data_IF_047194473621
#
_entry.id   IF_047194473621
#
_cell.length_a   1.000
_cell.length_b   1.000
_cell.length_c   1.000
_cell.angle_alpha   90.00
_cell.angle_beta   90.00
_cell.angle_gamma   90.00
#
_symmetry.space_group_name_H-M   'P 1'
#
loop_
_entity.id
_entity.type
_entity.pdbx_description
1 polymer ?
#
# COMPACT_ATOMS: atom_id res chain seq x y z
N UNK A 1 16.32 -7.75 -10.86
CA UNK A 1 16.45 -8.27 -9.40
C UNK A 1 17.65 -8.22 -9.15
N UNK A 2 18.34 -7.17 -8.45
CA UNK A 2 19.98 -5.96 -8.17
C UNK A 2 20.00 -7.53 -6.79
N UNK A 3 19.14 -8.20 -5.88
CA UNK A 3 19.88 -8.83 -5.08
C UNK A 3 19.82 -10.26 -5.33
N UNK A 4 19.35 -11.07 -6.56
CA UNK A 4 19.55 -12.32 -6.57
C UNK A 4 18.60 -13.05 -5.43
N UNK A 5 17.33 -12.60 -5.32
CA UNK A 5 16.48 -13.44 -4.79
C UNK A 5 15.71 -14.20 -5.48
N UNK A 6 15.62 -15.54 -4.94
CA UNK A 6 14.83 -16.77 -5.43
C UNK A 6 13.01 -16.45 -5.10
N UNK A 7 12.87 -15.08 -5.36
CA UNK A 7 11.80 -14.54 -5.42
C UNK A 7 10.25 -14.30 -7.20
N UNK A 8 9.52 -14.23 -6.71
CA UNK A 8 8.60 -13.85 -7.64
C UNK A 8 7.86 -13.02 -7.45
N UNK A 9 8.18 -11.44 -7.93
CA UNK A 9 7.32 -10.35 -7.73
C UNK A 9 6.06 -10.63 -8.93
N UNK A 10 4.70 -10.22 -8.19
CA UNK A 10 3.53 -10.11 -8.89
C UNK A 10 3.20 -9.25 -9.02
N UNK A 11 3.06 -7.94 -10.10
CA UNK A 11 2.82 -6.78 -10.39
C UNK A 11 1.37 -6.70 -10.39
N UNK A 12 -0.31 -6.52 -9.08
CA UNK A 12 -1.27 -6.38 -9.06
C UNK A 12 -1.89 -4.83 -9.38
N UNK A 13 -0.82 -3.93 -9.56
CA UNK A 13 -0.89 -2.65 -9.20
C UNK A 13 -2.00 -2.25 -10.78
N UNK A 14 -2.81 -1.36 -10.42
CA UNK A 14 -3.72 -0.86 -11.51
C UNK A 14 -3.95 0.70 -10.94
N UNK A 15 -3.54 1.40 -12.02
CA UNK A 15 -3.80 3.29 -11.50
C UNK A 15 -5.15 3.44 -11.75
N UNK A 16 -5.38 4.42 -10.64
CA UNK A 16 -6.57 4.94 -10.64
C UNK A 16 -7.69 4.58 -9.92
N UNK A 17 -7.31 3.24 -9.39
CA UNK A 17 -7.81 1.86 -8.94
C UNK A 17 -8.50 2.86 -7.03
N UNK A 18 -9.36 2.32 -6.73
CA UNK A 18 -10.26 2.77 -5.57
C UNK A 18 -10.10 0.95 -4.49
N UNK A 19 -10.30 1.53 -3.36
CA UNK A 19 -10.79 0.51 -2.72
C UNK A 19 -11.53 -0.42 -2.81
N UNK A 20 -12.64 -0.02 -3.33
CA UNK A 20 -13.75 -0.72 -3.82
C UNK A 20 -13.76 -1.69 -5.27
N UNK A 21 -12.68 -0.92 -5.56
CA UNK A 21 -12.03 -1.95 -7.30
C UNK A 21 -11.28 -2.94 -6.81
N UNK A 22 -10.32 -2.59 -5.86
CA UNK A 22 -9.23 -3.75 -5.33
C UNK A 22 -9.68 -4.76 -4.64
N UNK A 23 -11.08 -4.73 -4.01
CA UNK A 23 -12.32 -5.40 -3.28
C UNK A 23 -12.35 -6.43 -4.18
N UNK A 24 -13.26 -5.59 -5.10
CA UNK A 24 -13.76 -6.25 -6.16
C UNK A 24 -12.99 -7.47 -7.01
N UNK A 25 -11.72 -7.42 -6.64
CA UNK A 25 -11.03 -8.27 -7.81
C UNK A 25 -9.96 -8.79 -7.41
N UNK A 26 -9.76 -8.80 -5.56
CA UNK A 26 -8.82 -9.32 -5.00
C UNK A 26 -8.92 -11.07 -5.16
N UNK A 27 -9.93 -11.45 -5.50
CA UNK A 27 -9.92 -12.78 -5.03
C UNK A 27 -9.34 -13.38 -6.68
N UNK A 28 -9.50 -12.92 -7.39
CA UNK A 28 -8.67 -12.96 -9.09
C UNK A 28 -6.95 -13.01 -8.86
N UNK A 29 -6.58 -11.54 -7.93
CA UNK A 29 -5.68 -11.12 -7.47
C UNK A 29 -4.97 -12.83 -6.54
N UNK A 30 -5.56 -13.55 -5.77
CA UNK A 30 -5.32 -14.82 -5.20
C UNK A 30 -5.70 -16.14 -5.79
N UNK A 31 -5.30 -15.89 -6.97
CA UNK A 31 -5.18 -16.90 -8.10
C UNK A 31 -4.35 -18.23 -7.30
N UNK A 32 -2.97 -17.23 -7.14
CA UNK A 32 -1.55 -18.19 -6.81
C UNK A 32 -1.76 -17.89 -5.28
N UNK A 33 -0.49 -19.17 -4.72
CA UNK A 33 -0.49 -18.90 -3.42
C UNK A 33 0.63 -17.83 -3.31
N UNK A 34 0.86 -17.24 -2.37
CA UNK A 34 1.52 -15.67 -1.49
C UNK A 34 1.68 -15.83 -0.54
N UNK A 35 3.55 -15.61 -0.62
CA UNK A 35 3.95 -16.01 0.59
C UNK A 35 4.17 -13.79 1.65
N UNK A 36 3.65 -13.23 0.49
CA UNK A 36 4.34 -11.47 0.98
C UNK A 36 3.27 -10.98 0.36
N UNK A 37 1.88 -10.25 1.00
CA UNK A 37 1.35 -9.02 0.54
C UNK A 37 1.54 -8.13 0.99
N UNK A 38 1.64 -7.00 0.12
CA UNK A 38 1.89 -5.57 -0.09
C UNK A 38 0.56 -4.91 -0.26
N UNK A 39 0.04 -4.20 0.32
CA UNK A 39 -1.73 -3.82 0.42
C UNK A 39 -0.89 -1.99 0.13
N UNK A 40 -0.93 -1.58 -0.84
CA UNK A 40 -0.95 -0.52 -1.20
C UNK A 40 -2.09 0.12 -2.32
N UNK A 41 -3.18 0.48 -1.52
CA UNK A 41 -4.43 1.31 -1.95
C UNK A 41 -5.24 1.88 -1.17
N UNK A 42 -6.08 3.07 -2.00
CA UNK A 42 -6.64 3.89 -0.94
C UNK A 42 -6.19 5.57 -1.23
N UNK A 43 -5.04 5.69 -2.05
CA UNK A 43 -4.31 7.10 -2.28
C UNK A 43 -6.01 7.89 -2.92
N UNK A 44 -6.53 6.90 -4.19
CA UNK A 44 -7.91 7.49 -5.34
C UNK A 44 -9.12 7.81 -4.31
N UNK A 45 -9.46 6.70 -3.10
CA UNK A 45 -10.57 7.11 -2.13
C UNK A 45 -10.29 8.37 -1.73
N UNK A 46 -9.18 8.83 -0.93
CA UNK A 46 -8.76 9.85 -0.56
C UNK A 46 -8.78 11.20 -1.06
N UNK A 47 -8.63 10.77 -2.65
CA UNK A 47 -8.12 12.62 -3.31
C UNK A 47 -10.16 12.39 -4.40
N UNK A 48 -10.89 11.57 -3.65
CA UNK A 48 -11.81 11.58 -4.31
C UNK A 48 -12.89 12.06 -3.17
N UNK A 49 -12.51 12.15 -2.16
CA UNK A 49 -12.88 12.52 -1.13
C UNK A 49 -14.37 11.27 -0.86
N UNK A 50 -13.82 10.27 -0.94
CA UNK A 50 -14.73 9.03 -0.63
C UNK A 50 -14.82 8.90 0.79
N UNK A 51 -15.80 8.34 1.08
CA UNK A 51 -16.10 8.29 2.69
C UNK A 51 -14.91 7.23 3.66
N UNK A 52 -14.37 7.71 4.63
CA UNK A 52 -13.67 6.64 5.09
C UNK A 52 -13.39 5.54 5.47
N UNK A 53 -14.95 5.32 6.05
CA UNK A 53 -15.99 4.53 6.41
C UNK A 53 -15.85 3.45 5.73
N UNK A 54 -15.77 3.99 4.56
CA UNK A 54 -15.85 3.13 3.09
C UNK A 54 -14.27 2.60 3.00
N UNK A 55 -13.93 3.45 2.84
CA UNK A 55 -12.26 3.18 2.07
C UNK A 55 -11.91 1.68 2.82
N UNK A 56 -11.54 2.29 5.03
CA UNK A 56 -11.61 1.30 5.86
C UNK A 56 -12.19 -0.19 6.03
N UNK A 57 -13.38 -0.21 5.42
CA UNK A 57 -14.17 -1.29 5.12
C UNK A 57 -13.85 -2.20 3.92
N UNK A 58 -13.54 -1.53 2.63
CA UNK A 58 -13.29 -2.16 1.94
C UNK A 58 -11.71 -2.80 2.12
N UNK A 59 -10.72 -2.06 2.61
CA UNK A 59 -9.30 -2.84 2.78
C UNK A 59 -9.40 -3.88 4.31
N UNK A 60 -10.31 -4.00 4.66
CA UNK A 60 -10.59 -4.97 5.83
C UNK A 60 -11.10 -6.39 4.92
N UNK A 61 -11.91 -6.10 4.13
CA UNK A 61 -12.56 -7.17 3.40
C UNK A 61 -11.11 -7.76 2.59
N UNK A 62 -10.15 -6.76 1.73
CA UNK A 62 -9.05 -7.05 1.40
C UNK A 62 -8.14 -8.21 2.03
N UNK A 63 -7.94 -7.62 3.58
CA UNK A 63 -7.12 -8.40 4.51
C UNK A 63 -8.05 -9.56 4.66
N UNK A 64 -9.00 -9.80 5.13
CA UNK A 64 -9.84 -10.97 5.57
C UNK A 64 -9.77 -11.81 4.48
N UNK A 65 -9.83 -11.52 2.95
CA UNK A 65 -9.77 -12.48 2.01
C UNK A 65 -8.03 -13.01 1.43
N UNK A 66 -6.94 -11.99 2.00
CA UNK A 66 -6.21 -12.62 2.20
C UNK A 66 -5.44 -13.47 2.91
N UNK A 67 -6.13 -13.32 4.53
CA UNK A 67 -5.90 -14.73 5.84
C UNK A 67 -6.32 -15.58 5.35
N UNK A 68 -8.25 -15.27 4.87
CA UNK A 68 -9.03 -16.42 4.81
C UNK A 68 -8.40 -17.40 3.66
N UNK A 69 -7.36 -17.18 2.56
CA UNK A 69 -7.13 -18.07 1.65
C UNK A 69 -5.49 -18.70 1.67
N UNK A 70 -4.89 -17.82 2.46
CA UNK A 70 -4.04 -18.62 3.08
C UNK A 70 -2.66 -17.71 4.68
N UNK A 71 -3.52 -18.48 5.46
CA UNK A 71 -3.39 -18.02 6.90
C UNK A 71 -1.49 -17.51 7.61
N UNK A 72 -1.08 -17.96 6.35
CA UNK A 72 0.54 -17.72 6.92
C UNK A 72 1.36 -16.53 5.88
N UNK A 73 0.40 -16.09 4.82
CA UNK A 73 0.69 -15.24 4.38
C UNK A 73 1.31 -13.89 5.49
N UNK A 74 2.15 -13.24 4.98
CA UNK A 74 2.79 -11.98 5.82
C UNK A 74 1.71 -11.06 4.83
N UNK A 75 1.37 -10.04 5.46
CA UNK A 75 0.19 -8.86 5.03
C UNK A 75 1.58 -7.50 5.49
N UNK A 76 1.72 -6.88 4.51
CA UNK A 76 1.74 -5.09 4.75
C UNK A 76 1.34 -4.57 4.39
N UNK A 77 0.68 -3.51 4.89
CA UNK A 77 -0.13 -2.36 4.87
C UNK A 77 0.84 -1.14 4.56
N UNK A 78 0.99 -0.26 3.79
CA UNK A 78 1.47 0.67 3.23
C UNK A 78 0.81 2.12 3.42
N UNK A 79 1.08 2.90 4.39
CA UNK A 79 0.39 3.98 4.82
C UNK A 79 0.19 5.25 4.01
N UNK A 80 -0.70 6.21 3.93
CA UNK A 80 -0.88 7.13 2.58
C UNK A 80 -1.15 8.28 3.46
N UNK A 81 -0.71 9.21 2.69
CA UNK A 81 -0.90 10.84 3.26
C UNK A 81 -1.73 11.48 2.07
N UNK A 82 -2.07 12.31 2.20
CA UNK A 82 -3.03 13.09 1.66
C UNK A 82 -2.57 14.69 1.53
N UNK A 83 -2.46 15.20 0.41
CA UNK A 83 -1.68 16.98 0.56
C UNK A 83 -2.93 17.55 1.44
N UNK A 84 -1.71 18.19 2.32
CA UNK A 84 -2.40 19.12 3.47
C UNK A 84 -3.66 20.43 3.04
N UNK A 85 -4.04 20.79 1.94
CA UNK A 85 -4.98 21.71 1.36
C UNK A 85 -6.48 20.80 1.43
N UNK A 86 -6.50 19.57 1.79
CA UNK A 86 -7.79 18.70 2.08
C UNK A 86 -8.10 18.80 3.08
N UNK A 87 -7.67 20.17 4.42
CA UNK A 87 -8.05 20.10 5.48
C UNK A 87 -7.47 18.72 6.48
N UNK A 88 -6.56 19.55 7.53
CA UNK A 88 -6.42 18.70 8.64
C UNK A 88 -6.99 18.07 9.19
N UNK A 89 -8.10 17.83 9.73
CA UNK A 89 -9.13 16.94 10.25
C UNK A 89 -8.84 15.72 9.53
N UNK A 90 -9.74 15.86 8.22
CA UNK A 90 -9.78 14.88 7.04
C UNK A 90 -8.49 14.25 6.60
N UNK A 91 -7.34 14.77 6.51
CA UNK A 91 -5.91 14.02 6.37
C UNK A 91 -5.25 13.68 7.66
N UNK A 92 -5.91 13.76 8.72
CA UNK A 92 -5.61 12.63 9.56
C UNK A 92 -5.95 11.93 10.02
N UNK A 93 -7.15 11.46 9.54
CA UNK A 93 -8.28 11.00 9.57
C UNK A 93 -8.17 9.54 8.38
N UNK A 94 -7.62 10.21 7.59
CA UNK A 94 -7.36 9.62 6.31
C UNK A 94 -6.10 8.36 6.71
N UNK A 95 -5.53 8.89 7.34
CA UNK A 95 -3.39 8.44 8.14
C UNK A 95 -4.00 7.59 8.39
N UNK A 96 -4.95 7.81 9.40
CA UNK A 96 -5.16 6.48 10.80
C UNK A 96 -5.88 5.74 10.44
N UNK A 97 -6.76 5.56 9.28
CA UNK A 97 -7.21 4.14 8.25
C UNK A 97 -6.05 3.18 8.64
N UNK A 98 -5.32 3.63 7.56
CA UNK A 98 -3.74 2.55 7.60
C UNK A 98 -3.59 1.81 9.14
N UNK A 99 -3.05 3.36 9.43
CA UNK A 99 -3.00 2.43 11.07
C UNK A 99 -3.18 1.84 12.29
N UNK A 100 -4.23 2.01 12.41
CA UNK A 100 -5.69 1.36 12.91
C UNK A 100 -5.86 -0.08 12.11
N UNK A 101 -5.87 -0.56 10.68
CA UNK A 101 -6.25 -1.49 10.36
C UNK A 101 -5.09 -2.47 10.13
N UNK A 102 -3.95 -1.64 10.54
CA UNK A 102 -2.23 -2.96 10.62
C UNK A 102 -2.36 -3.15 12.25
N UNK A 103 -2.49 -2.11 12.97
CA UNK A 103 -2.91 -2.45 14.59
C UNK A 103 -3.66 -3.86 14.83
N UNK A 104 -4.53 -3.14 14.84
CA UNK A 104 -5.93 -4.63 15.38
C UNK A 104 -6.00 -5.53 14.41
N UNK A 105 -5.52 -6.07 13.06
CA UNK A 105 -4.96 -7.10 12.40
C UNK A 105 -3.95 -7.85 12.58
N UNK A 106 -2.85 -6.96 13.50
CA UNK A 106 -1.22 -7.24 13.82
C UNK A 106 -0.73 -7.31 12.25
N UNK A 107 -0.55 -6.89 11.53
CA UNK A 107 0.15 -6.70 10.03
C UNK A 107 1.90 -6.00 10.49
N UNK A 108 2.15 -6.05 9.40
CA UNK A 108 3.48 -5.04 8.85
C UNK A 108 2.85 -3.96 8.63
N UNK A 109 3.70 -3.13 8.96
CA UNK A 109 3.20 -1.24 8.37
C UNK A 109 4.23 -0.72 8.35
N UNK A 110 3.98 0.00 6.61
CA UNK A 110 5.17 1.17 6.23
C UNK A 110 4.21 2.21 6.30
N UNK A 111 4.49 3.24 7.35
CA UNK A 111 3.82 4.11 8.15
C UNK A 111 3.56 5.69 7.09
N UNK A 112 4.09 5.72 5.89
CA UNK A 112 4.31 6.57 4.77
C UNK A 112 5.40 5.61 3.60
N UNK A 113 4.26 5.43 2.56
CA UNK A 113 4.92 4.72 1.37
C UNK A 113 5.58 5.80 0.45
N UNK A 114 5.82 7.27 0.17
CA UNK A 114 6.12 8.27 -0.30
C UNK A 114 7.07 8.70 0.64
N UNK A 115 7.71 8.47 1.76
CA UNK A 115 8.49 8.97 2.87
C UNK A 115 9.99 9.48 2.32
N UNK A 116 10.43 10.62 2.47
CA UNK A 116 11.39 11.50 1.11
C UNK A 116 10.77 11.75 0.31
N UNK A 117 9.96 11.48 -0.88
CA UNK A 117 9.17 11.75 -1.79
C UNK A 117 8.26 12.14 -2.45
N UNK A 118 7.32 12.00 -1.46
CA UNK A 118 5.74 13.15 -1.28
C UNK A 118 5.88 14.52 -1.44
N UNK A 119 5.93 15.60 -2.26
CA UNK A 119 5.75 17.00 -2.74
C UNK A 119 7.50 17.22 -2.47
N UNK A 120 8.35 16.38 -3.31
CA UNK A 120 9.31 16.68 -3.46
C UNK A 120 9.62 16.94 -5.00
N UNK A 121 9.32 18.34 -5.68
CA UNK A 121 9.12 18.59 -6.55
C UNK A 121 9.79 17.42 -7.98
N UNK A 122 11.38 17.20 -7.68
CA UNK A 122 11.93 16.81 -8.80
C UNK A 122 11.76 15.17 -8.42
N UNK A 123 11.37 14.78 -7.87
CA UNK A 123 10.74 12.95 -7.34
C UNK A 123 9.68 12.40 -7.50
N UNK A 124 8.31 13.89 -8.20
CA UNK A 124 7.61 13.93 -8.68
C UNK A 124 7.35 14.10 -9.95
N UNK A 125 6.38 13.85 -11.11
CA UNK A 125 6.17 13.64 -12.23
C UNK A 125 5.32 15.36 -12.09
N UNK A 126 4.91 16.30 -13.15
CA UNK A 126 4.44 16.84 -13.56
C UNK A 126 3.52 17.59 -12.96
N UNK A 127 2.17 16.03 -12.67
CA UNK A 127 1.00 16.29 -11.77
C UNK A 127 1.44 16.38 -9.72
N UNK A 128 2.52 16.28 -9.53
CA UNK A 128 3.07 16.56 -8.27
C UNK A 128 2.93 15.20 -7.99
N UNK A 129 2.15 14.22 -8.29
CA UNK A 129 1.42 12.88 -7.47
C UNK A 129 2.40 11.88 -7.78
N UNK A 130 2.35 11.67 -9.26
CA UNK A 130 3.36 10.37 -9.40
C UNK A 130 4.51 10.36 -9.05
N UNK A 131 5.37 9.36 -8.57
CA UNK A 131 6.74 9.40 -8.32
C UNK A 131 7.21 9.38 -9.46
N UNK A 132 8.84 9.98 -10.11
CA UNK A 132 9.43 10.06 -11.21
C UNK A 132 10.50 8.29 -11.49
N UNK A 133 11.26 8.48 -11.86
CA UNK A 133 12.16 6.91 -11.75
C UNK A 133 13.19 7.21 -10.37
N UNK A 134 13.45 8.28 -10.14
CA UNK A 134 14.56 8.34 -9.01
C UNK A 134 13.06 8.20 -7.48
N UNK A 135 12.21 9.00 -8.08
CA UNK A 135 11.29 8.62 -6.50
C UNK A 135 10.62 7.08 -6.55
N UNK A 136 10.44 6.22 -7.80
CA UNK A 136 10.04 4.88 -7.50
C UNK A 136 11.52 4.30 -6.92
N UNK A 137 12.97 4.76 -7.16
CA UNK A 137 13.82 3.97 -6.14
C UNK A 137 14.15 4.30 -4.42
N UNK A 138 13.33 5.35 -4.48
CA UNK A 138 13.42 6.10 -2.60
C UNK A 138 12.52 5.12 -2.39
N UNK A 139 11.03 4.60 -2.91
CA UNK A 139 10.16 4.15 -2.29
C UNK A 139 10.52 2.38 -2.68
N UNK A 140 11.14 2.02 -3.30
CA UNK A 140 12.05 0.72 -3.31
C UNK A 140 12.25 0.42 -1.92
N UNK A 141 13.22 1.14 -1.45
CA UNK A 141 13.73 1.31 -0.37
C UNK A 141 13.05 1.70 0.84
N UNK A 142 11.75 2.21 0.82
CA UNK A 142 11.06 2.07 1.73
C UNK A 142 10.66 0.76 2.39
N UNK A 143 10.22 0.06 1.21
CA UNK A 143 9.84 -1.23 1.47
C UNK A 143 11.11 -2.00 1.59
N UNK A 144 11.84 -1.87 0.76
CA UNK A 144 12.58 -2.90 1.34
C UNK A 144 13.22 -2.80 3.05
N UNK A 145 13.25 -1.81 3.49
CA UNK A 145 13.06 -1.92 4.96
C UNK A 145 12.33 -2.78 6.20
N UNK A 146 11.28 -2.98 5.30
CA UNK A 146 10.05 -3.70 6.54
C UNK A 146 10.39 -5.21 5.53
N UNK A 147 10.74 -5.55 4.02
CA UNK A 147 11.12 -6.85 3.25
C UNK A 147 12.46 -7.20 4.19
N UNK A 148 13.18 -7.14 4.52
CA UNK A 148 14.75 -7.54 3.99
C UNK A 148 14.58 -8.66 5.44
N UNK A 149 13.96 -8.12 6.70
CA UNK A 149 13.87 -9.02 7.72
C UNK A 149 13.13 -10.49 7.41
N UNK A 150 12.49 -10.40 6.28
CA UNK A 150 11.31 -11.66 5.89
C UNK A 150 11.72 -12.61 4.63
N UNK A 151 12.70 -11.65 3.65
CA UNK A 151 13.63 -12.47 2.93
C UNK A 151 14.78 -13.16 2.96
N UNK A 152 15.04 -14.08 2.85
CA UNK A 152 16.32 -15.04 3.03
C UNK A 152 17.03 -14.74 1.80
N UNK A 153 18.18 -14.04 2.06
CA UNK A 153 18.80 -14.35 0.25
C UNK A 153 19.64 -15.65 0.56
N UNK A 154 19.64 -16.70 -0.89
CA UNK A 154 19.79 -18.05 -0.66
C UNK A 154 21.60 -18.00 -0.73
#
# INVERSE_FOLDING_TARGET
DSLELDYIVINAGLSGETTAGGKNRIKWVLNKDIDIFLLELGANDGLRGIPLTETRANLQVIIDEVQDKNPTTTIIVAGMELPPNMGKVYTSEFRSVFSDLARENNLKFIPFILENVGGIAELNQRDGIHPTVEGHKIIANTVWEVLENMVNPL
#
